data_IF_415904516586
#
_entry.id   IF_415904516586
#
_cell.length_a   1.000
_cell.length_b   1.000
_cell.length_c   1.000
_cell.angle_alpha   90.00
_cell.angle_beta   90.00
_cell.angle_gamma   90.00
#
_symmetry.space_group_name_H-M   'P 1'
#
loop_
_entity.id
_entity.type
_entity.pdbx_description
1 polymer ?
#
# COMPACT_ATOMS: atom_id res chain seq x y z
N UNK A 1 25.40 69.68 -17.76
CA UNK A 1 24.39 69.48 -18.73
C UNK A 1 23.49 68.54 -18.17
N UNK A 2 21.94 69.01 -17.97
CA UNK A 2 21.24 69.97 -17.52
C UNK A 2 20.15 69.51 -16.37
N UNK A 3 19.39 69.91 -15.37
CA UNK A 3 18.45 69.24 -14.52
C UNK A 3 16.94 69.51 -15.24
N UNK A 4 16.37 69.23 -14.94
CA UNK A 4 14.65 70.01 -13.92
C UNK A 4 13.21 68.74 -13.88
N UNK A 5 13.11 68.78 -12.74
CA UNK A 5 12.25 68.74 -12.56
C UNK A 5 10.65 69.87 -12.90
N UNK A 6 9.25 69.80 -13.16
CA UNK A 6 8.52 70.74 -13.02
C UNK A 6 7.43 69.93 -12.58
N UNK A 7 6.11 69.77 -11.67
CA UNK A 7 6.02 71.18 -11.18
C UNK A 7 4.61 71.91 -11.52
N UNK A 8 3.25 70.88 -11.10
CA UNK A 8 2.53 72.02 -10.42
C UNK A 8 1.45 72.62 -11.42
N UNK A 9 0.06 73.09 -11.12
CA UNK A 9 -0.58 74.28 -10.86
C UNK A 9 -1.97 73.85 -11.28
N UNK A 10 -2.91 74.30 -9.30
CA UNK A 10 -3.75 75.13 -9.11
C UNK A 10 -5.34 75.13 -9.44
N UNK A 11 -6.32 74.67 -8.73
CA UNK A 11 -6.99 75.58 -7.47
C UNK A 11 -7.86 76.85 -8.91
N UNK A 12 -9.14 77.39 -8.05
CA UNK A 12 -9.90 77.10 -7.17
C UNK A 12 -11.54 76.91 -7.05
N UNK A 13 -12.82 77.48 -6.37
CA UNK A 13 -13.81 78.10 -5.88
C UNK A 13 -14.79 76.65 -5.45
N UNK A 14 -16.27 77.00 -5.11
CA UNK A 14 -16.09 78.03 -4.08
C UNK A 14 -17.15 78.18 -3.03
N UNK A 15 -17.01 78.41 -1.76
CA UNK A 15 -17.70 78.30 -1.13
C UNK A 15 -19.74 79.41 -1.63
N UNK A 16 -20.74 78.62 -1.16
CA UNK A 16 -22.04 79.72 -0.84
C UNK A 16 -22.91 79.60 -2.52
N UNK A 17 -24.15 79.32 -1.91
CA UNK A 17 -25.35 79.51 -2.72
C UNK A 17 -26.48 78.04 -2.21
N UNK A 18 -27.33 78.07 -1.45
CA UNK A 18 -28.21 78.69 -1.87
C UNK A 18 -29.06 78.93 -0.16
N UNK A 19 -29.34 80.15 0.00
CA UNK A 19 -30.60 80.63 1.67
C UNK A 19 -31.63 80.71 0.73
N UNK A 20 -32.85 80.12 1.47
CA UNK A 20 -34.08 80.67 1.68
C UNK A 20 -35.09 79.94 0.64
N UNK A 21 -35.56 78.74 0.98
CA UNK A 21 -36.97 78.96 1.13
C UNK A 21 -37.59 78.61 2.28
N UNK A 22 -38.13 79.64 3.31
CA UNK A 22 -38.60 79.73 4.26
C UNK A 22 -40.19 79.16 4.61
N UNK A 23 -40.19 78.71 5.74
CA UNK A 23 -41.55 79.06 6.25
C UNK A 23 -42.79 78.10 5.55
N UNK A 24 -43.00 76.83 5.87
CA UNK A 24 -44.40 76.69 6.18
C UNK A 24 -43.91 75.00 6.74
N UNK A 25 -44.53 74.51 8.26
CA UNK A 25 -44.08 73.25 9.11
C UNK A 25 -43.42 73.62 9.80
N UNK A 26 -43.29 74.65 11.10
CA UNK A 26 -43.15 74.37 12.38
C UNK A 26 -44.64 74.45 12.72
N UNK A 27 -45.10 73.57 13.68
CA UNK A 27 -46.68 73.25 13.96
C UNK A 27 -46.87 71.80 13.42
N UNK A 28 -46.51 70.64 13.61
CA UNK A 28 -47.22 69.34 13.69
C UNK A 28 -46.27 68.27 13.50
N UNK A 29 -45.70 67.36 14.49
CA UNK A 29 -44.87 66.69 15.07
C UNK A 29 -43.89 66.37 16.32
N UNK A 30 -43.84 67.92 17.04
CA UNK A 30 -42.91 67.36 18.32
C UNK A 30 -44.09 66.87 19.75
N UNK A 31 -44.42 65.05 18.85
CA UNK A 31 -44.96 64.64 20.05
C UNK A 31 -44.15 62.72 19.80
N UNK A 32 -43.59 62.92 19.52
CA UNK A 32 -42.76 61.38 18.38
C UNK A 32 -41.22 61.17 19.78
N UNK A 33 -40.89 61.75 20.19
CA UNK A 33 -39.73 61.56 20.26
C UNK A 33 -39.24 61.39 22.20
N UNK A 34 -40.32 61.34 22.36
CA UNK A 34 -40.13 60.38 23.98
C UNK A 34 -40.39 58.95 24.27
N UNK A 35 -40.79 58.22 23.23
CA UNK A 35 -41.06 56.65 23.27
C UNK A 35 -40.17 55.99 23.01
N UNK A 36 -38.91 56.49 22.21
CA UNK A 36 -37.78 55.40 21.67
C UNK A 36 -36.65 55.19 22.81
N UNK A 37 -36.60 55.76 23.97
CA UNK A 37 -35.72 55.31 25.08
C UNK A 37 -36.28 54.98 25.86
N UNK A 38 -36.89 54.64 26.17
CA UNK A 38 -38.01 53.72 27.12
C UNK A 38 -38.12 51.96 26.54
N UNK A 39 -37.79 51.85 25.67
CA UNK A 39 -38.22 50.64 24.67
C UNK A 39 -36.19 49.67 24.73
N UNK A 40 -35.86 50.63 25.11
CA UNK A 40 -33.89 50.48 25.02
C UNK A 40 -33.74 49.32 26.57
N UNK A 41 -34.66 49.57 27.59
CA UNK A 41 -34.19 49.01 28.50
C UNK A 41 -34.52 48.25 29.66
N UNK A 42 -35.48 47.15 29.12
CA UNK A 42 -36.19 46.58 29.65
C UNK A 42 -36.06 44.99 29.54
N UNK A 43 -34.92 44.49 28.88
CA UNK A 43 -34.28 43.40 28.53
C UNK A 43 -33.22 42.86 29.21
N UNK A 44 -32.75 43.49 30.31
CA UNK A 44 -31.81 43.75 31.09
C UNK A 44 -32.38 42.51 32.19
N UNK A 45 -32.74 42.18 32.96
CA UNK A 45 -33.35 41.43 33.72
C UNK A 45 -34.08 39.58 33.94
N UNK A 46 -34.29 39.37 32.37
CA UNK A 46 -35.30 37.93 32.35
C UNK A 46 -33.42 36.70 32.06
N UNK A 47 -33.32 36.61 33.16
CA UNK A 47 -32.73 35.11 33.12
C UNK A 47 -32.72 34.30 31.80
N UNK A 48 -31.69 34.12 31.24
CA UNK A 48 -31.49 33.89 29.63
C UNK A 48 -31.94 32.17 30.05
N UNK A 49 -32.53 31.56 29.09
CA UNK A 49 -33.17 30.12 29.24
C UNK A 49 -32.13 29.47 29.20
N UNK A 50 -32.01 28.43 30.15
CA UNK A 50 -30.85 27.44 30.60
C UNK A 50 -31.18 26.92 29.53
N UNK A 51 -30.13 26.50 28.35
CA UNK A 51 -30.52 25.62 27.19
C UNK A 51 -30.30 24.20 27.88
N UNK A 52 -31.88 23.97 28.19
CA UNK A 52 -32.49 22.59 28.44
C UNK A 52 -31.79 21.58 27.41
N UNK A 53 -29.99 20.99 27.96
CA UNK A 53 -29.15 20.16 27.41
C UNK A 53 -30.20 18.68 26.32
N UNK A 54 -30.04 18.56 25.33
CA UNK A 54 -30.94 17.73 24.45
C UNK A 54 -30.82 16.05 25.43
N UNK A 55 -31.82 15.20 25.22
CA UNK A 55 -31.73 14.34 25.73
C UNK A 55 -29.67 13.81 25.41
N UNK A 56 -28.61 13.08 25.91
CA UNK A 56 -27.72 12.39 24.85
C UNK A 56 -27.99 11.35 24.56
N UNK A 57 -28.54 11.26 23.26
CA UNK A 57 -28.47 9.69 22.98
C UNK A 57 -27.80 8.70 23.56
N UNK A 58 -28.10 7.42 23.92
CA UNK A 58 -27.22 6.45 24.63
C UNK A 58 -25.84 6.26 23.68
N UNK A 59 -24.77 6.97 24.01
CA UNK A 59 -23.51 6.44 23.64
C UNK A 59 -23.43 4.91 22.94
N UNK A 60 -23.50 4.79 21.78
CA UNK A 60 -23.47 3.33 21.28
C UNK A 60 -22.51 2.93 21.77
N UNK A 61 -22.30 1.00 21.79
CA UNK A 61 -20.97 0.50 22.09
C UNK A 61 -19.66 1.67 21.07
N UNK A 62 -18.65 1.80 22.02
CA UNK A 62 -17.39 2.41 21.35
C UNK A 62 -16.96 1.18 20.34
N UNK A 63 -16.39 2.41 18.90
CA UNK A 63 -16.34 1.81 18.00
C UNK A 63 -15.15 0.44 18.26
N UNK A 64 -15.35 -0.36 17.34
CA UNK A 64 -14.04 -1.41 17.68
C UNK A 64 -12.52 -0.89 17.83
N UNK A 65 -11.81 -1.33 18.45
CA UNK A 65 -10.33 -0.25 18.76
C UNK A 65 -10.06 -0.93 16.60
N UNK A 66 -9.17 0.40 16.03
CA UNK A 66 -8.23 -0.02 14.98
C UNK A 66 -8.06 -0.80 15.20
N UNK A 67 -7.41 -1.84 13.89
CA UNK A 67 -6.85 -3.07 14.46
C UNK A 67 -5.53 -2.86 14.17
N UNK A 68 -4.69 -3.74 15.02
CA UNK A 68 -3.30 -3.16 15.34
C UNK A 68 -2.53 -3.91 14.47
N UNK A 69 -2.69 -4.55 13.57
CA UNK A 69 -1.86 -5.45 12.53
C UNK A 69 -2.67 -5.27 10.84
N UNK A 70 -2.39 -4.62 10.03
CA UNK A 70 -3.15 -4.95 8.88
C UNK A 70 -1.49 -4.82 7.59
N UNK A 71 -2.15 -6.09 6.80
CA UNK A 71 -0.95 -6.52 5.85
C UNK A 71 -1.78 -6.17 4.14
N UNK A 72 -1.34 -5.77 3.53
CA UNK A 72 -2.45 -5.51 2.38
C UNK A 72 -1.52 -6.57 1.46
N UNK A 73 -1.54 -6.84 0.23
CA UNK A 73 -1.08 -7.62 -0.99
C UNK A 73 -0.25 -6.47 -1.32
N UNK A 74 1.08 -7.05 -1.79
CA UNK A 74 2.46 -6.48 -2.49
C UNK A 74 1.99 -5.78 -3.95
N UNK A 75 0.71 -6.66 -4.70
CA UNK A 75 0.59 -6.51 -5.79
C UNK A 75 -0.81 -7.23 -5.81
N UNK A 76 -1.88 -5.82 -5.74
CA UNK A 76 -3.29 -6.13 -4.99
C UNK A 76 -3.99 -6.93 -6.68
N UNK A 77 -4.85 -8.07 -6.78
CA UNK A 77 -5.65 -8.49 -7.81
C UNK A 77 -4.73 -9.30 -8.53
N UNK A 78 -3.23 -9.39 -7.71
CA UNK A 78 -2.34 -10.05 -8.51
C UNK A 78 -2.90 -12.34 -7.88
N UNK A 79 -2.42 -13.37 -8.40
CA UNK A 79 -2.40 -14.17 -7.79
C UNK A 79 -0.85 -15.03 -7.46
N UNK A 80 -1.10 -15.90 -6.30
CA UNK A 80 0.19 -16.43 -6.30
C UNK A 80 0.51 -17.61 -7.36
N UNK A 81 1.64 -17.76 -8.08
CA UNK A 81 2.18 -18.03 -8.58
C UNK A 81 3.12 -19.49 -8.33
N UNK A 82 3.62 -19.14 -7.26
CA UNK A 82 4.63 -19.87 -6.53
C UNK A 82 4.49 -19.91 -5.23
N UNK A 83 4.05 -20.85 -4.12
CA UNK A 83 3.97 -20.63 -2.81
C UNK A 83 5.02 -20.91 -1.80
N UNK A 84 5.07 -20.44 -0.87
CA UNK A 84 5.59 -20.71 0.37
C UNK A 84 5.67 -22.20 0.55
N UNK A 85 7.03 -22.53 1.10
CA UNK A 85 6.97 -24.57 1.50
C UNK A 85 8.07 -24.68 0.41
N UNK A 86 8.77 -26.07 0.49
CA UNK A 86 9.39 -26.90 -0.16
C UNK A 86 8.85 -27.26 -1.68
N UNK A 87 10.03 -26.67 -2.70
CA UNK A 87 10.15 -27.06 -3.88
C UNK A 87 11.27 -27.47 -4.36
N UNK A 88 10.87 -28.56 -5.03
CA UNK A 88 11.87 -29.38 -6.26
C UNK A 88 12.32 -28.88 -7.78
N UNK A 89 13.49 -27.92 -8.05
CA UNK A 89 13.78 -27.50 -9.17
C UNK A 89 14.08 -28.79 -9.84
N UNK A 90 13.81 -29.31 -10.96
CA UNK A 90 13.70 -30.15 -12.16
C UNK A 90 14.87 -30.80 -12.39
N UNK A 91 16.01 -30.36 -12.44
CA UNK A 91 17.25 -30.63 -12.22
C UNK A 91 18.17 -30.90 -11.02
N UNK A 92 17.66 -30.10 -9.68
CA UNK A 92 18.42 -30.63 -8.30
C UNK A 92 17.87 -31.99 -7.84
N UNK A 93 18.66 -32.34 -7.29
CA UNK A 93 18.83 -33.79 -6.38
C UNK A 93 17.71 -33.41 -5.09
N UNK A 94 18.18 -32.49 -4.38
CA UNK A 94 17.59 -32.41 -3.27
C UNK A 94 16.38 -31.01 -3.44
N UNK A 95 15.41 -30.96 -2.60
CA UNK A 95 14.61 -30.12 -2.33
C UNK A 95 15.29 -28.58 -1.80
N UNK A 96 14.66 -27.43 -2.23
CA UNK A 96 14.96 -26.26 -0.78
C UNK A 96 13.55 -25.76 -1.05
N UNK A 97 14.23 -25.03 0.18
CA UNK A 97 12.66 -24.02 1.19
C UNK A 97 12.67 -23.04 -0.01
N UNK A 98 11.30 -22.38 -0.57
CA UNK A 98 11.06 -21.27 -0.76
C UNK A 98 10.37 -20.43 0.51
N UNK A 99 11.06 -19.63 0.70
CA UNK A 99 11.16 -18.68 1.56
C UNK A 99 10.07 -17.89 2.41
N UNK A 100 9.41 -17.71 0.67
CA UNK A 100 8.38 -16.62 0.43
C UNK A 100 7.20 -16.81 -0.23
N UNK A 101 6.62 -15.87 -1.22
CA UNK A 101 5.51 -16.43 -2.10
C UNK A 101 6.70 -15.65 -3.94
N UNK A 102 6.27 -16.23 -4.87
CA UNK A 102 6.47 -15.54 -6.06
C UNK A 102 4.82 -15.15 -6.73
N UNK A 103 4.86 -13.48 -7.00
CA UNK A 103 3.49 -13.35 -7.69
C UNK A 103 4.13 -12.83 -8.34
N UNK A 104 3.29 -13.39 -10.05
CA UNK A 104 3.76 -12.92 -11.01
C UNK A 104 2.71 -11.70 -11.52
N UNK A 105 3.67 -11.21 -12.31
CA UNK A 105 3.26 -9.91 -12.70
C UNK A 105 4.16 -8.70 -13.89
N UNK A 106 3.78 -8.36 -14.38
CA UNK A 106 4.35 -7.38 -15.58
C UNK A 106 5.63 -7.09 -15.08
N UNK A 107 6.66 -7.09 -15.70
CA UNK A 107 7.61 -5.46 -15.81
C UNK A 107 7.46 -4.29 -15.31
N UNK A 108 7.54 -3.35 -14.50
CA UNK A 108 7.59 -2.11 -14.47
C UNK A 108 5.69 -2.02 -13.55
N UNK A 109 5.48 -2.93 -12.97
CA UNK A 109 4.16 -2.92 -11.92
C UNK A 109 4.31 -2.89 -11.15
N UNK A 110 3.98 -1.42 -10.07
CA UNK A 110 4.07 -1.31 -8.84
C UNK A 110 4.14 -2.19 -7.86
N UNK A 111 5.08 -2.16 -6.78
CA UNK A 111 4.87 -3.28 -5.73
C UNK A 111 4.74 -2.03 -4.67
N UNK A 112 3.72 -2.35 -3.62
CA UNK A 112 3.37 -1.69 -2.74
C UNK A 112 3.96 -2.38 -1.37
N UNK A 113 4.25 -1.41 -0.25
CA UNK A 113 4.19 -2.15 0.72
C UNK A 113 3.15 -2.76 1.71
N UNK A 114 3.59 -4.01 2.25
CA UNK A 114 2.57 -4.36 2.84
C UNK A 114 1.38 -4.25 4.12
N UNK A 115 2.52 -3.37 4.98
CA UNK A 115 2.48 -2.56 6.16
C UNK A 115 3.27 -1.45 6.68
N UNK A 116 2.75 -0.54 6.77
CA UNK A 116 3.56 0.36 7.82
C UNK A 116 4.81 0.21 8.40
N UNK A 117 6.18 0.81 8.08
CA UNK A 117 7.40 0.24 8.33
C UNK A 117 8.39 1.27 7.78
N UNK A 118 9.94 1.12 7.95
CA UNK A 118 10.75 1.72 7.80
C UNK A 118 11.56 0.66 7.22
N UNK A 119 12.37 1.31 5.99
CA UNK A 119 13.07 0.63 5.03
C UNK A 119 14.34 0.83 5.57
N UNK A 120 14.75 -1.15 5.87
CA UNK A 120 15.64 -1.28 6.90
C UNK A 120 17.00 -1.49 5.72
N UNK A 121 16.77 -1.66 4.79
CA UNK A 121 17.63 -1.88 3.41
C UNK A 121 17.52 -2.03 2.26
N UNK A 122 18.11 -1.32 1.40
CA UNK A 122 18.15 -2.11 -0.23
C UNK A 122 19.42 -1.98 -1.04
N UNK A 123 19.59 -3.01 -2.13
CA UNK A 123 20.22 -3.29 -2.63
C UNK A 123 20.57 -4.03 -3.64
N UNK A 124 21.18 -4.95 -4.05
CA UNK A 124 21.76 -6.03 -5.18
C UNK A 124 22.43 -7.21 -5.26
N UNK A 125 21.72 -8.14 -5.17
CA UNK A 125 22.52 -9.51 -5.51
C UNK A 125 22.02 -10.30 -5.77
N UNK A 126 23.34 -11.33 -6.42
CA UNK A 126 22.85 -12.30 -7.59
C UNK A 126 21.97 -13.08 -7.37
N UNK A 127 21.73 -13.46 -6.76
CA UNK A 127 20.43 -14.58 -6.11
C UNK A 127 19.19 -13.89 -6.08
N UNK A 128 19.03 -12.75 -5.42
CA UNK A 128 17.75 -12.01 -5.18
C UNK A 128 17.15 -10.86 -6.61
N UNK A 129 18.61 -10.70 -6.91
CA UNK A 129 18.30 -9.08 -8.19
C UNK A 129 17.76 -8.32 -7.21
N UNK A 130 17.63 -7.23 -7.66
CA UNK A 130 17.52 -6.04 -6.60
C UNK A 130 16.34 -6.33 -5.69
N UNK A 131 17.13 -5.43 -4.30
CA UNK A 131 15.54 -5.93 -3.79
C UNK A 131 15.61 -4.86 -2.46
N UNK A 132 14.59 -4.71 -2.09
CA UNK A 132 14.18 -3.77 -0.51
C UNK A 132 13.30 -4.62 0.46
N UNK A 133 14.14 -3.88 1.80
CA UNK A 133 13.63 -4.89 2.88
C UNK A 133 13.20 -3.77 3.94
N UNK A 134 11.90 -4.14 4.61
CA UNK A 134 11.40 -3.26 5.14
C UNK A 134 11.12 -3.66 6.87
N UNK A 135 11.51 -2.39 7.69
CA UNK A 135 10.95 -3.16 9.43
C UNK A 135 9.77 -2.64 10.00
N UNK A 136 8.98 -4.03 10.00
CA UNK A 136 7.38 -3.01 10.36
C UNK A 136 7.39 -3.18 12.01
N UNK A 137 6.12 -3.17 12.61
CA UNK A 137 5.68 -3.01 13.89
C UNK A 137 6.39 -3.96 14.34
N UNK A 138 6.16 -4.35 15.81
CA UNK A 138 6.93 -6.12 16.44
C UNK A 138 8.07 -6.26 16.10
N UNK A 139 9.09 -5.84 15.08
CA UNK A 139 9.71 -6.31 15.05
C UNK A 139 9.70 -7.58 13.42
N UNK A 140 8.65 -7.63 12.51
CA UNK A 140 8.43 -8.25 11.44
C UNK A 140 8.94 -7.22 10.46
N UNK A 141 9.73 -8.58 9.20
CA UNK A 141 10.41 -7.72 7.99
C UNK A 141 10.12 -8.35 6.80
N UNK A 142 9.38 -7.27 6.13
CA UNK A 142 8.93 -7.62 4.76
C UNK A 142 10.28 -7.41 3.51
N UNK A 143 10.49 -8.37 2.81
CA UNK A 143 11.40 -8.62 1.61
C UNK A 143 10.52 -8.75 0.85
N UNK A 144 11.18 -7.72 -0.43
CA UNK A 144 10.89 -7.55 -1.81
C UNK A 144 12.25 -7.65 -2.59
N UNK A 145 12.08 -8.73 -3.40
CA UNK A 145 13.26 -9.35 -4.58
C UNK A 145 12.62 -9.25 -5.65
N UNK A 146 13.48 -9.23 -6.72
CA UNK A 146 13.79 -9.52 -8.52
C UNK A 146 13.02 -8.30 -9.06
N UNK A 147 13.60 -7.28 -8.50
CA UNK A 147 13.18 -5.47 -8.58
C UNK A 147 13.76 -5.28 -9.58
N UNK A 148 12.77 -4.48 -10.67
CA UNK A 148 13.36 -3.64 -11.60
C UNK A 148 14.14 -2.76 -11.85
N UNK A 149 13.24 -1.73 -10.71
CA UNK A 149 13.31 -0.62 -10.54
C UNK A 149 13.13 0.18 -9.19
N UNK A 150 13.98 0.67 -8.22
CA UNK A 150 13.38 1.19 -6.54
C UNK A 150 12.80 2.18 -6.94
N UNK A 151 11.80 2.96 -5.59
CA UNK A 151 11.28 3.95 -5.85
C UNK A 151 12.08 5.25 -5.10
N UNK A 152 13.07 5.37 -5.64
CA UNK A 152 14.34 6.18 -5.02
C UNK A 152 14.26 6.20 -2.95
N UNK A 153 13.61 4.98 -2.71
CA UNK A 153 13.55 4.79 -1.12
C UNK A 153 15.11 4.42 -0.34
N UNK A 154 15.09 5.05 0.58
CA UNK A 154 17.04 5.69 1.07
C UNK A 154 16.30 4.46 2.86
N UNK A 155 17.25 4.53 3.11
CA UNK A 155 17.50 3.28 4.49
C UNK A 155 16.96 4.32 5.51
N UNK A 156 16.44 4.46 6.40
CA UNK A 156 15.91 4.93 7.38
C UNK A 156 14.07 5.58 6.96
N UNK A 157 14.10 5.24 5.88
CA UNK A 157 12.77 5.96 5.07
C UNK A 157 11.57 5.30 5.81
N UNK A 158 10.30 6.24 6.46
CA UNK A 158 9.23 5.71 7.28
C UNK A 158 8.20 5.34 5.25
N UNK A 159 7.80 4.37 5.85
CA UNK A 159 6.77 4.08 4.15
C UNK A 159 5.62 3.86 4.90
N UNK A 160 4.42 4.34 4.47
CA UNK A 160 2.79 3.88 4.88
C UNK A 160 2.54 2.38 4.06
N UNK A 161 1.64 1.77 4.28
CA UNK A 161 0.75 0.44 3.43
C UNK A 161 -0.12 1.33 2.23
N UNK A 162 0.02 -0.05 1.64
CA UNK A 162 -0.15 1.05 -0.06
C UNK A 162 0.96 1.27 -0.83
N UNK A 163 2.16 1.99 -0.04
CA UNK A 163 3.13 3.30 -0.82
C UNK A 163 3.87 2.61 -1.73
N UNK A 164 4.03 2.73 -2.76
CA UNK A 164 5.25 2.47 -3.78
C UNK A 164 6.61 1.83 -2.93
N UNK A 165 6.67 0.56 -2.99
CA UNK A 165 8.51 0.55 -2.77
C UNK A 165 9.42 0.14 -3.52
N UNK A 166 8.79 -0.13 -4.91
CA UNK A 166 9.86 -0.48 -5.95
C UNK A 166 8.83 -0.96 -7.12
N UNK A 167 9.35 -0.95 -8.58
CA UNK A 167 8.93 -2.17 -9.79
C UNK A 167 9.21 -3.45 -9.98
N UNK A 168 8.54 -4.26 -10.07
CA UNK A 168 8.23 -5.68 -10.51
C UNK A 168 9.27 -5.55 -11.52
N UNK A 169 10.40 -6.55 -11.52
CA UNK A 169 11.46 -6.97 -12.91
C UNK A 169 12.02 -8.10 -13.04
N UNK A 170 12.98 -8.57 -13.42
CA UNK A 170 13.10 -9.49 -13.92
C UNK A 170 14.85 -9.81 -13.44
N UNK A 171 15.45 -9.20 -12.28
CA UNK A 171 16.68 -9.22 -11.90
C UNK A 171 17.24 -10.22 -10.96
N UNK A 172 18.70 -10.76 -10.71
CA UNK A 172 18.99 -11.93 -10.16
C UNK A 172 19.00 -13.49 -10.60
N UNK A 173 18.37 -14.23 -10.01
CA UNK A 173 18.22 -15.37 -10.66
C UNK A 173 16.72 -15.92 -10.43
N UNK A 174 15.88 -15.12 -11.86
CA UNK A 174 14.43 -15.11 -12.16
C UNK A 174 14.63 -16.02 -13.12
N UNK A 175 13.23 -17.04 -13.11
CA UNK A 175 13.28 -16.87 -14.65
C UNK A 175 12.26 -16.32 -15.34
N UNK A 176 11.84 -15.64 -14.69
CA UNK A 176 10.67 -14.82 -15.38
C UNK A 176 10.14 -13.40 -14.64
N UNK A 177 9.19 -12.10 -15.11
CA UNK A 177 9.01 -10.95 -14.34
C UNK A 177 7.88 -11.65 -13.45
N UNK A 178 8.34 -11.33 -12.18
CA UNK A 178 7.87 -11.62 -10.83
C UNK A 178 8.64 -10.83 -9.68
N UNK A 179 7.32 -10.65 -8.72
CA UNK A 179 8.07 -10.54 -7.12
C UNK A 179 8.23 -11.31 -6.31
N UNK A 180 9.30 -11.90 -6.05
CA UNK A 180 9.60 -12.59 -4.61
C UNK A 180 9.16 -11.84 -3.36
N UNK A 181 8.30 -12.05 -2.62
CA UNK A 181 7.90 -11.38 -1.34
C UNK A 181 7.70 -12.37 -0.29
N UNK A 182 8.96 -12.21 0.62
CA UNK A 182 8.74 -12.47 1.90
C UNK A 182 8.02 -12.03 3.34
N UNK A 183 7.71 -12.41 3.91
CA UNK A 183 7.46 -12.00 5.62
C UNK A 183 8.43 -12.68 6.47
N UNK A 184 9.36 -11.94 7.07
CA UNK A 184 9.65 -12.65 8.63
C UNK A 184 9.43 -12.06 9.77
N UNK A 185 9.71 -13.01 10.73
CA UNK A 185 9.57 -12.36 11.93
C UNK A 185 10.74 -11.88 12.77
N UNK A 186 10.94 -11.31 14.01
CA UNK A 186 11.64 -10.55 14.38
C UNK A 186 13.01 -11.09 14.95
N UNK A 187 13.04 -12.29 14.46
CA UNK A 187 14.15 -13.22 14.72
C UNK A 187 14.92 -13.58 13.29
N UNK A 188 14.04 -13.05 12.29
CA UNK A 188 14.30 -13.47 10.71
C UNK A 188 14.21 -14.55 10.02
N UNK A 189 13.21 -15.39 10.90
CA UNK A 189 12.98 -16.37 10.36
C UNK A 189 11.70 -16.39 9.47
N UNK A 190 11.61 -17.27 7.97
CA UNK A 190 10.75 -16.79 7.25
C UNK A 190 9.20 -17.59 7.58
N UNK A 191 8.14 -16.76 7.54
CA UNK A 191 6.56 -16.98 7.42
C UNK A 191 6.31 -16.96 6.39
N UNK A 192 5.08 -18.14 6.27
CA UNK A 192 4.22 -18.14 4.53
C UNK A 192 3.34 -16.63 4.48
N UNK A 193 3.82 -16.01 3.69
CA UNK A 193 3.37 -14.81 3.37
C UNK A 193 1.57 -14.66 3.08
N UNK A 194 1.45 -15.68 2.45
CA UNK A 194 0.01 -16.22 2.18
C UNK A 194 -0.60 -16.01 3.81
N UNK A 195 -0.41 -16.63 4.48
CA UNK A 195 -1.37 -16.08 5.85
C UNK A 195 -2.04 -14.69 6.41
N UNK A 196 -1.25 -13.80 5.45
CA UNK A 196 -0.98 -12.69 6.02
C UNK A 196 -1.76 -11.11 5.38
N UNK A 197 -1.16 -11.44 4.05
CA UNK A 197 -2.13 -11.10 2.76
C UNK A 197 -3.16 -10.58 2.35
N UNK A 198 -3.42 -9.33 2.39
CA UNK A 198 -5.19 -9.07 2.23
C UNK A 198 -5.45 -9.50 3.90
N UNK A 199 -5.03 -9.52 5.19
CA UNK A 199 -5.99 -9.58 6.10
C UNK A 199 -5.33 -8.43 7.09
N UNK A 200 -6.19 -8.37 8.25
CA UNK A 200 -6.30 -7.38 9.45
C UNK A 200 -6.85 -8.49 10.62
N UNK A 201 -5.91 -8.45 11.62
CA UNK A 201 -5.59 -8.89 12.56
C UNK A 201 -5.54 -7.32 13.75
N UNK A 202 -6.53 -7.77 14.66
CA UNK A 202 -6.79 -7.11 15.55
C UNK A 202 -5.84 -6.94 17.48
N UNK A 203 -5.41 -8.12 17.47
CA UNK A 203 -4.39 -7.96 17.81
C UNK A 203 -3.50 -9.49 18.13
N UNK A 204 -2.21 -9.18 18.71
CA UNK A 204 -1.04 -9.83 18.34
C UNK A 204 -1.23 -11.29 18.54
N UNK A 205 -1.91 -11.92 19.31
CA UNK A 205 -2.65 -13.03 19.37
C UNK A 205 -3.05 -13.92 18.26
N UNK A 206 -4.06 -12.62 17.59
CA UNK A 206 -4.84 -13.37 16.49
C UNK A 206 -3.42 -13.59 15.19
N UNK A 207 -2.24 -13.09 15.59
CA UNK A 207 -1.67 -13.44 14.31
C UNK A 207 -0.65 -15.16 14.13
N UNK A 208 -1.26 -15.95 12.92
CA UNK A 208 -0.97 -17.34 12.53
C UNK A 208 0.19 -17.78 12.23
N UNK A 209 1.21 -16.94 13.47
CA UNK A 209 2.77 -17.29 13.47
C UNK A 209 3.07 -18.68 13.90
N UNK A 210 2.58 -19.51 14.61
CA UNK A 210 2.59 -21.07 14.55
C UNK A 210 2.46 -21.59 13.41
N UNK A 211 1.16 -20.99 12.74
CA UNK A 211 0.67 -21.69 11.17
C UNK A 211 1.81 -21.51 10.00
N UNK A 212 2.12 -19.98 10.09
CA UNK A 212 2.93 -19.45 9.49
C UNK A 212 4.33 -19.77 9.10
N UNK A 213 4.77 -20.21 10.19
CA UNK A 213 6.12 -20.79 10.57
C UNK A 213 6.48 -22.11 10.14
N UNK A 214 5.05 -22.95 9.72
CA UNK A 214 4.91 -24.62 9.86
C UNK A 214 5.76 -24.78 8.08
N UNK A 215 7.04 -25.20 7.59
CA UNK A 215 7.23 -25.52 6.29
C UNK A 215 6.39 -27.41 6.68
N UNK A 216 5.93 -27.35 5.63
CA UNK A 216 4.81 -28.70 4.96
C UNK A 216 6.43 -29.92 4.20
N UNK A 217 6.06 -30.78 4.63
CA UNK A 217 6.67 -32.16 4.26
C UNK A 217 6.50 -32.00 2.48
N UNK A 218 5.33 -32.27 2.22
CA UNK A 218 5.34 -32.07 0.78
C UNK A 218 6.16 -31.43 -0.30
N UNK A 219 6.78 -31.89 -0.87
CA UNK A 219 7.47 -31.17 -1.83
C UNK A 219 7.07 -30.65 -2.95
N UNK A 220 6.70 -29.45 -3.81
CA UNK A 220 6.03 -29.34 -5.02
C UNK A 220 7.26 -29.42 -6.11
N UNK A 221 7.21 -29.92 -7.29
CA UNK A 221 8.16 -29.18 -8.58
C UNK A 221 7.62 -28.50 -8.77
N UNK A 222 8.95 -26.77 -8.71
CA UNK A 222 9.10 -25.76 -9.25
C UNK A 222 8.78 -25.39 -10.89
N UNK A 223 7.72 -24.46 -10.66
CA UNK A 223 7.59 -23.95 -11.72
C UNK A 223 8.56 -23.37 -12.68
N UNK A 224 8.83 -23.20 -13.60
CA UNK A 224 10.07 -22.83 -14.11
C UNK A 224 10.18 -22.68 -15.87
N UNK A 225 9.81 -21.46 -16.11
CA UNK A 225 9.78 -20.78 -17.74
C UNK A 225 11.18 -20.93 -18.49
N UNK A 226 12.00 -20.67 -17.95
CA UNK A 226 13.63 -20.62 -18.44
C UNK A 226 14.10 -21.98 -18.12
N UNK A 227 14.61 -22.75 -18.89
CA UNK A 227 15.03 -23.92 -18.96
C UNK A 227 17.09 -23.55 -19.61
N UNK A 228 17.69 -23.80 -18.66
CA UNK A 228 19.08 -23.74 -18.72
C UNK A 228 19.75 -24.72 -20.29
N UNK A 229 20.56 -24.15 -21.08
CA UNK A 229 21.11 -25.08 -21.85
C UNK A 229 21.60 -26.25 -21.80
N UNK A 230 21.10 -27.04 -22.18
CA UNK A 230 21.91 -28.29 -22.42
C UNK A 230 21.27 -28.82 -20.88
N UNK A 231 20.54 -28.33 -20.46
CA UNK A 231 19.53 -29.36 -19.36
C UNK A 231 18.75 -29.71 -19.73
N UNK A 232 17.67 -29.49 -20.40
CA UNK A 232 16.11 -29.67 -21.62
C UNK A 232 16.62 -31.35 -22.18
N UNK A 233 17.91 -31.55 -22.52
CA UNK A 233 18.51 -32.64 -23.05
C UNK A 233 19.52 -33.58 -21.67
N UNK A 234 19.46 -32.91 -21.26
CA UNK A 234 20.05 -34.30 -19.90
C UNK A 234 18.57 -34.48 -19.25
N UNK A 235 18.02 -33.56 -19.16
CA UNK A 235 16.58 -34.44 -17.96
C UNK A 235 15.79 -35.54 -18.68
N UNK A 236 15.69 -35.03 -20.18
CA UNK A 236 15.25 -36.08 -21.27
C UNK A 236 15.97 -37.03 -21.62
N UNK A 237 17.46 -37.39 -21.46
CA UNK A 237 18.07 -38.55 -21.44
C UNK A 237 18.28 -38.81 -19.54
N UNK A 238 17.87 -38.48 -18.54
CA UNK A 238 17.74 -38.83 -17.29
C UNK A 238 16.04 -39.73 -17.02
N UNK A 239 14.97 -39.20 -17.94
CA UNK A 239 13.84 -39.70 -17.33
C UNK A 239 13.25 -40.74 -18.78
N UNK A 240 13.89 -40.40 -20.01
CA UNK A 240 13.79 -42.14 -20.71
C UNK A 240 14.82 -43.03 -20.19
N UNK A 241 15.73 -42.76 -19.09
CA UNK A 241 16.65 -43.84 -18.78
C UNK A 241 15.61 -44.21 -17.47
N UNK A 242 15.07 -43.29 -16.67
CA UNK A 242 14.45 -44.17 -15.28
C UNK A 242 12.98 -44.39 -15.50
N UNK A 243 11.92 -44.34 -16.18
CA UNK A 243 10.71 -45.02 -16.56
C UNK A 243 10.54 -44.98 -18.17
N UNK A 244 9.52 -45.76 -18.60
CA UNK A 244 9.63 -45.84 -19.99
C UNK A 244 8.48 -44.78 -20.11
N UNK A 245 8.80 -43.75 -20.65
CA UNK A 245 7.76 -42.13 -20.83
C UNK A 245 7.76 -42.25 -22.22
N UNK A 246 6.74 -42.00 -22.73
CA UNK A 246 6.23 -41.72 -23.88
C UNK A 246 5.63 -40.20 -23.94
N UNK A 247 5.85 -39.52 -25.20
CA UNK A 247 5.95 -38.51 -24.87
C UNK A 247 4.43 -37.91 -26.14
N UNK A 248 3.09 -37.60 -25.68
CA UNK A 248 2.07 -37.28 -26.35
C UNK A 248 1.49 -35.92 -25.94
N UNK A 249 1.50 -35.17 -27.00
CA UNK A 249 1.31 -34.01 -27.44
C UNK A 249 2.00 -32.89 -26.31
N UNK A 250 3.36 -32.88 -26.15
CA UNK A 250 4.01 -31.80 -25.41
C UNK A 250 3.65 -31.75 -23.85
N UNK A 251 2.86 -33.15 -23.50
CA UNK A 251 2.89 -33.26 -22.16
C UNK A 251 4.12 -34.44 -21.55
N UNK A 252 4.41 -34.26 -20.06
CA UNK A 252 5.52 -34.93 -19.88
C UNK A 252 4.43 -35.81 -18.62
N UNK A 253 4.76 -36.42 -18.97
CA UNK A 253 4.18 -37.70 -18.05
C UNK A 253 4.42 -38.79 -17.28
N UNK A 254 5.01 -38.57 -15.74
CA UNK A 254 5.43 -39.52 -14.71
C UNK A 254 4.64 -40.56 -14.44
N UNK A 255 4.79 -41.94 -14.68
CA UNK A 255 4.20 -42.85 -14.37
C UNK A 255 5.00 -44.06 -13.12
N UNK A 256 4.38 -44.20 -12.29
CA UNK A 256 4.92 -45.02 -11.26
C UNK A 256 3.99 -46.17 -11.12
N UNK A 257 3.97 -47.27 -11.61
CA UNK A 257 2.80 -48.56 -11.23
C UNK A 257 1.67 -48.56 -11.87
N UNK A 258 1.66 -47.66 -12.94
CA UNK A 258 0.60 -47.45 -14.20
C UNK A 258 -0.47 -46.51 -13.68
N UNK A 259 0.11 -45.74 -12.88
CA UNK A 259 -0.36 -44.27 -12.21
C UNK A 259 -0.19 -43.18 -12.51
N UNK A 260 -0.56 -42.26 -13.43
CA UNK A 260 -0.62 -40.77 -13.40
C UNK A 260 -0.43 -40.00 -12.33
N UNK A 261 0.94 -39.52 -11.84
CA UNK A 261 1.61 -38.77 -10.62
C UNK A 261 1.05 -37.53 -10.67
N UNK A 262 1.62 -36.52 -12.08
CA UNK A 262 1.48 -35.07 -12.29
C UNK A 262 1.56 -35.17 -13.85
N UNK A 263 0.74 -33.89 -14.12
CA UNK A 263 0.70 -33.15 -15.33
C UNK A 263 1.66 -32.21 -15.43
N UNK A 264 2.69 -32.35 -16.45
CA UNK A 264 3.72 -31.15 -16.54
C UNK A 264 3.17 -30.42 -18.09
N UNK A 265 2.75 -29.28 -17.43
CA UNK A 265 2.53 -28.60 -19.23
C UNK A 265 3.82 -27.62 -19.42
N UNK A 266 4.57 -28.65 -20.79
CA UNK A 266 5.49 -28.12 -20.78
C UNK A 266 4.79 -26.64 -22.57
N UNK A 267 4.70 -25.59 -22.22
CA UNK A 267 3.95 -24.39 -22.97
C UNK A 267 5.49 -23.77 -23.34
N UNK A 268 6.07 -23.95 -24.79
CA UNK A 268 6.96 -23.88 -25.53
C UNK A 268 6.38 -21.87 -25.63
N UNK A 269 7.52 -21.23 -25.25
CA UNK A 269 7.16 -20.07 -25.15
C UNK A 269 8.12 -19.15 -26.60
#
# INVERSE_FOLDING_TARGET
MSSRVLAATSSPYSLAAFAAVGGAIVVWGMVNAVSAVGAMNSGLDAPAPVPVAAPVDKVGPPPPPPPAFVFDAPLPGRTINSPFGLRQMPWEENGRLHEGVDIAAPAGAAVHVATDGVVLRSGVSSTYGRFVEVVHKDGFHSFYAHLGRDAGLRRGTFVKRGATVAYVGNSGRSTGSHLHFELRNKAGEPLNPALFMGKTFAEKGDLPLKAAARVGRKVRLAQVSKWPEGMKAKMAAQMAEKEGASEVGGQVIRVKGGRVRTRINVVDG
#
